data_IF_801290421684
#
_entry.id   IF_801290421684
#
_cell.length_a   1.000
_cell.length_b   1.000
_cell.length_c   1.000
_cell.angle_alpha   90.00
_cell.angle_beta   90.00
_cell.angle_gamma   90.00
#
_symmetry.space_group_name_H-M   'P 1'
#
loop_
_entity.id
_entity.type
_entity.pdbx_description
1 polymer ?
#
# COMPACT_ATOMS: atom_id res chain seq x y z
N UNK A 1 0.98 -4.52 -12.90
CA UNK A 1 1.97 -4.99 -11.68
C UNK A 1 1.64 -5.57 -11.25
N UNK A 2 1.19 -6.88 -10.40
CA UNK A 2 0.31 -7.40 -9.46
C UNK A 2 1.24 -7.06 -7.98
N UNK A 3 -0.10 -7.24 -7.40
CA UNK A 3 0.27 -6.61 -6.26
C UNK A 3 -0.47 -7.85 -5.47
N UNK A 4 0.10 -8.79 -4.35
CA UNK A 4 -0.02 -9.95 -3.40
C UNK A 4 -0.54 -9.52 -2.18
N UNK A 5 -1.25 -8.96 -1.52
CA UNK A 5 -1.62 -8.94 0.44
C UNK A 5 -2.43 -9.75 0.30
N UNK A 6 -1.84 -11.17 1.34
CA UNK A 6 -2.54 -11.96 2.23
C UNK A 6 -2.84 -13.10 0.76
N UNK A 7 -4.56 -13.36 0.78
CA UNK A 7 -5.11 -14.05 0.14
C UNK A 7 -5.54 -13.25 -1.39
N UNK A 8 -5.77 -12.26 -1.29
CA UNK A 8 -5.76 -11.13 -2.63
C UNK A 8 -4.92 -10.28 -3.17
N UNK A 9 -5.17 -10.59 -4.29
CA UNK A 9 -4.88 -10.24 -5.54
C UNK A 9 -4.78 -9.33 -6.20
N UNK A 10 -3.85 -7.81 -6.83
CA UNK A 10 -4.19 -6.42 -7.52
C UNK A 10 -3.52 -6.73 -8.55
N UNK A 11 -4.38 -6.48 -9.89
CA UNK A 11 -3.21 -5.53 -10.67
C UNK A 11 -3.41 -4.15 -10.53
N UNK A 12 -2.49 -3.58 -10.46
CA UNK A 12 -1.85 -2.30 -10.56
C UNK A 12 -2.15 -1.42 -11.71
N UNK A 13 -2.04 -2.09 -12.90
CA UNK A 13 -1.97 -1.65 -14.10
C UNK A 13 -3.01 -0.98 -14.52
N UNK A 14 -3.81 -1.25 -14.27
CA UNK A 14 -5.29 -1.21 -14.36
C UNK A 14 -6.16 -0.45 -13.71
N UNK A 15 -6.21 -0.45 -12.27
CA UNK A 15 -6.44 0.45 -11.46
C UNK A 15 -5.41 0.86 -10.01
N UNK A 16 -5.87 2.06 -9.54
CA UNK A 16 -5.51 2.48 -8.55
C UNK A 16 -6.42 1.50 -7.06
N UNK A 17 -5.33 1.45 -6.11
CA UNK A 17 -5.51 0.75 -4.60
C UNK A 17 -6.36 2.22 -4.06
N UNK A 18 -7.52 2.25 -3.12
CA UNK A 18 -7.72 3.30 -2.41
C UNK A 18 -7.03 2.87 -0.46
N UNK A 19 -6.26 3.07 0.22
CA UNK A 19 -5.73 2.84 1.71
C UNK A 19 -6.47 3.66 2.68
N UNK A 20 -7.41 3.43 3.46
CA UNK A 20 -7.84 3.95 4.41
C UNK A 20 -7.20 4.09 5.65
N UNK A 21 -7.09 5.45 6.02
CA UNK A 21 -6.49 6.02 7.52
C UNK A 21 -7.16 5.36 8.52
N UNK A 22 -6.52 4.96 9.49
CA UNK A 22 -7.19 4.78 10.80
C UNK A 22 -7.84 5.75 11.24
N UNK A 23 -9.42 5.23 11.76
CA UNK A 23 -10.72 5.79 12.36
C UNK A 23 -11.25 6.39 11.30
N UNK A 24 -11.11 6.52 9.79
CA UNK A 24 -11.66 6.32 8.73
C UNK A 24 -13.05 5.33 8.05
N UNK A 25 -13.87 5.77 7.80
CA UNK A 25 -14.96 4.61 7.57
C UNK A 25 -14.34 3.89 6.19
N UNK A 26 -14.30 2.83 6.51
CA UNK A 26 -13.75 1.82 5.48
C UNK A 26 -14.64 1.18 4.23
N UNK A 27 -15.45 1.86 3.88
CA UNK A 27 -16.50 1.07 3.21
C UNK A 27 -15.64 1.74 1.81
N UNK A 28 -15.52 0.74 0.72
CA UNK A 28 -14.88 0.96 -0.77
C UNK A 28 -13.15 1.04 -1.08
N UNK A 29 -12.61 0.95 0.56
CA UNK A 29 -11.16 1.12 0.91
C UNK A 29 -10.86 -0.99 0.15
N UNK A 30 -9.55 -0.86 -0.43
CA UNK A 30 -8.84 -1.95 -1.11
C UNK A 30 -7.49 -2.49 0.67
N UNK A 31 -7.34 -1.83 1.51
CA UNK A 31 -6.40 -1.71 1.96
C UNK A 31 -6.97 -0.44 3.24
N UNK A 32 -6.46 -1.13 4.44
CA UNK A 32 -6.67 -0.49 6.10
C UNK A 32 -4.97 -0.09 6.51
N UNK A 33 -4.73 0.83 6.27
CA UNK A 33 -3.86 1.62 7.49
C UNK A 33 -4.21 1.91 8.55
N UNK A 34 -3.04 1.14 9.68
CA UNK A 34 -3.44 0.91 11.19
C UNK A 34 -2.42 1.42 11.93
N UNK A 35 -2.85 2.13 12.93
CA UNK A 35 -1.03 2.73 14.10
C UNK A 35 -0.51 1.29 14.59
N UNK A 36 -1.52 0.49 15.13
CA UNK A 36 -1.40 -1.22 15.57
C UNK A 36 -2.47 -1.98 14.91
N UNK A 37 -1.60 -3.08 14.54
CA UNK A 37 -2.41 -4.20 14.07
C UNK A 37 -3.53 -4.81 14.67
N UNK A 38 -4.86 -5.34 14.01
CA UNK A 38 -5.79 -5.67 14.97
C UNK A 38 -6.50 -6.63 13.67
N UNK A 39 -7.40 -7.13 14.25
CA UNK A 39 -8.85 -8.16 13.32
C UNK A 39 -9.30 -7.01 12.15
N UNK A 40 -8.95 -7.21 10.80
CA UNK A 40 -9.46 -6.25 9.52
C UNK A 40 -9.97 -7.49 8.75
N UNK A 41 -11.06 -6.84 7.98
CA UNK A 41 -11.83 -7.94 6.73
C UNK A 41 -11.11 -7.46 5.51
N UNK A 42 -10.51 -6.57 5.51
CA UNK A 42 -9.61 -6.23 4.49
C UNK A 42 -7.80 -5.76 5.03
N UNK A 43 -6.92 -5.97 3.94
CA UNK A 43 -5.85 -6.28 3.94
C UNK A 43 -4.98 -4.97 5.03
N UNK A 44 -4.33 -5.54 5.76
CA UNK A 44 -3.61 -4.53 6.89
C UNK A 44 -2.52 -3.84 6.26
N UNK A 45 -2.58 -2.58 6.18
CA UNK A 45 -1.09 -1.90 6.12
C UNK A 45 -0.81 -1.23 7.63
N UNK A 46 0.87 -1.68 7.73
CA UNK A 46 1.29 -1.22 9.24
C UNK A 46 2.72 -0.26 8.63
N UNK A 47 3.11 0.75 8.93
CA UNK A 47 4.36 1.53 8.94
C UNK A 47 5.34 1.02 10.09
N UNK A 48 6.80 0.57 9.71
CA UNK A 48 7.20 0.33 10.85
C UNK A 48 8.89 0.91 10.48
N UNK A 49 9.36 1.53 11.50
CA UNK A 49 10.79 2.04 11.17
C UNK A 49 11.64 1.26 12.04
N UNK A 50 11.81 0.19 13.04
CA UNK A 50 12.63 -0.49 12.95
C UNK A 50 12.43 -2.02 12.97
N UNK A 51 13.72 -2.95 13.32
CA UNK A 51 12.94 -4.71 13.50
C UNK A 51 12.17 -4.68 14.34
N UNK A 52 11.94 -4.30 15.85
CA UNK A 52 11.23 -4.52 16.69
C UNK A 52 9.61 -4.56 16.06
N UNK A 53 9.57 -3.27 15.72
CA UNK A 53 8.29 -2.90 14.47
C UNK A 53 7.62 -4.00 13.82
N UNK A 54 8.98 -4.20 12.82
CA UNK A 54 9.02 -5.03 12.21
C UNK A 54 8.28 -6.43 13.04
N UNK A 55 8.65 -6.69 13.29
CA UNK A 55 8.72 -8.34 14.17
C UNK A 55 7.25 -8.01 14.78
N UNK A 56 6.83 -7.25 15.76
CA UNK A 56 5.53 -6.83 16.21
C UNK A 56 4.27 -6.69 15.48
N UNK A 57 4.63 -6.00 13.89
CA UNK A 57 3.76 -6.23 12.83
C UNK A 57 3.69 -7.81 12.25
N UNK A 58 4.81 -8.31 11.76
CA UNK A 58 4.54 -9.82 11.41
C UNK A 58 3.54 -10.51 12.41
N UNK A 59 3.90 -10.51 13.61
CA UNK A 59 3.80 -11.24 14.84
C UNK A 59 1.65 -11.28 15.25
N UNK A 60 1.38 -10.05 14.69
CA UNK A 60 0.10 -9.42 14.40
C UNK A 60 -0.73 -10.18 12.97
N UNK A 61 0.20 -10.42 11.80
CA UNK A 61 -0.14 -10.83 10.69
C UNK A 61 -0.59 -9.95 9.57
N UNK A 62 0.37 -8.48 9.77
CA UNK A 62 -0.21 -7.52 8.32
C UNK A 62 0.66 -8.24 6.91
N UNK A 63 -0.32 -7.74 6.18
CA UNK A 63 -0.61 -8.07 4.59
C UNK A 63 0.59 -7.09 4.10
N UNK A 64 0.63 -6.08 4.35
CA UNK A 64 1.30 -4.90 4.21
C UNK A 64 2.43 -4.11 4.70
N UNK A 65 3.74 -4.20 4.68
CA UNK A 65 4.45 -3.66 5.54
C UNK A 65 4.97 -1.94 5.04
N UNK A 66 4.72 -1.31 5.14
CA UNK A 66 5.86 0.44 5.26
C UNK A 66 6.83 0.46 6.02
N UNK A 67 7.84 0.41 5.16
CA UNK A 67 9.22 0.33 5.96
C UNK A 67 9.97 1.60 5.15
N UNK A 68 9.88 2.89 6.07
CA UNK A 68 10.38 3.62 5.77
C UNK A 68 11.65 4.15 5.85
N UNK A 69 13.11 2.89 6.32
CA UNK A 69 14.14 3.13 6.56
C UNK A 69 14.54 1.41 6.39
N UNK A 70 14.20 0.58 5.35
CA UNK A 70 14.09 -1.13 5.62
C UNK A 70 15.86 -0.89 5.67
N UNK A 71 16.21 -2.19 6.51
CA UNK A 71 17.56 -2.61 6.77
C UNK A 71 17.65 -4.21 5.68
N UNK A 72 18.45 -4.97 5.79
CA UNK A 72 18.25 -5.66 5.58
C UNK A 72 18.04 -7.40 6.21
N UNK A 73 18.05 -6.85 7.57
CA UNK A 73 17.63 -7.93 8.67
C UNK A 73 15.86 -7.58 8.47
N UNK A 74 15.02 -6.32 8.38
CA UNK A 74 13.74 -6.23 8.44
C UNK A 74 13.46 -7.12 6.72
N UNK A 75 14.10 -6.57 6.02
CA UNK A 75 13.84 -6.82 4.72
C UNK A 75 13.65 -8.67 4.62
N UNK A 76 14.82 -9.11 5.34
CA UNK A 76 14.87 -11.14 5.48
C UNK A 76 13.59 -11.34 6.22
N UNK A 77 12.99 -10.64 7.72
CA UNK A 77 11.81 -10.66 8.25
C UNK A 77 10.80 -10.80 7.31
N UNK A 78 10.79 -9.83 6.52
CA UNK A 78 9.63 -9.84 5.59
C UNK A 78 9.35 -10.95 4.69
N UNK A 79 10.59 -11.34 4.02
CA UNK A 79 10.54 -12.10 3.14
C UNK A 79 10.43 -13.68 3.57
N UNK A 80 10.76 -14.12 4.77
CA UNK A 80 10.66 -15.45 5.42
C UNK A 80 9.15 -15.31 5.80
N UNK A 81 8.18 -13.84 6.45
CA UNK A 81 6.77 -14.16 6.81
C UNK A 81 6.07 -14.09 5.30
N UNK A 82 6.55 -13.60 4.15
CA UNK A 82 5.86 -13.70 3.10
C UNK A 82 4.56 -12.60 3.14
N UNK A 83 5.07 -11.71 4.13
CA UNK A 83 4.39 -10.24 3.67
C UNK A 83 5.25 -9.27 3.23
N UNK A 84 4.12 -8.47 2.30
CA UNK A 84 4.28 -7.71 1.36
C UNK A 84 5.00 -6.60 1.65
N UNK A 85 5.93 -5.70 1.34
CA UNK A 85 6.25 -4.14 1.26
C UNK A 85 6.00 -3.14 0.81
N UNK A 86 6.15 -2.16 1.14
CA UNK A 86 6.54 -0.84 0.84
C UNK A 86 7.70 -0.54 0.89
N UNK A 87 8.45 0.14 -0.03
CA UNK A 87 9.88 0.48 0.57
C UNK A 87 10.16 1.63 -0.56
N UNK A 88 11.31 2.78 0.25
CA UNK A 88 11.65 3.63 -0.95
C UNK A 88 12.40 2.69 -2.36
N UNK A 89 12.42 4.07 -3.11
CA UNK A 89 12.65 3.17 -4.59
C UNK A 89 14.71 2.42 -4.75
N UNK A 90 15.67 3.23 -3.72
CA UNK A 90 16.99 3.04 -3.40
C UNK A 90 16.74 1.43 -3.02
N UNK A 91 15.59 1.04 -1.96
CA UNK A 91 15.85 -0.26 -1.32
C UNK A 91 15.42 -1.39 -2.38
N UNK A 92 14.52 -1.13 -3.44
CA UNK A 92 13.64 -2.24 -4.12
C UNK A 92 14.69 -2.92 -4.78
N UNK A 93 15.77 -2.84 -5.02
CA UNK A 93 16.51 -3.78 -5.40
C UNK A 93 17.11 -4.59 -3.91
N UNK A 94 17.52 -4.06 -3.24
CA UNK A 94 17.76 -4.93 -1.85
C UNK A 94 16.70 -6.16 -1.26
N UNK A 95 15.42 -5.40 -1.48
CA UNK A 95 14.05 -6.16 -1.55
C UNK A 95 14.06 -7.85 -1.93
N UNK A 96 14.20 -7.29 -3.14
CA UNK A 96 14.20 -8.63 -4.46
C UNK A 96 15.31 -9.39 -3.93
N UNK A 97 16.85 -8.83 -3.54
CA UNK A 97 17.98 -9.18 -3.28
C UNK A 97 17.65 -10.41 -1.83
N UNK A 98 16.81 -10.13 -1.50
CA UNK A 98 16.63 -10.41 0.25
C UNK A 98 15.37 -11.43 0.10
N UNK A 99 15.07 -12.00 -0.95
CA UNK A 99 13.96 -13.11 -1.68
C UNK A 99 12.16 -12.55 -1.66
N UNK A 100 12.15 -11.39 -1.64
CA UNK A 100 10.88 -10.64 -2.23
C UNK A 100 10.51 -11.23 -3.52
N UNK A 101 9.23 -11.83 -3.97
CA UNK A 101 9.20 -11.68 -4.92
C UNK A 101 8.64 -10.39 -5.52
N UNK A 102 8.42 -9.85 -7.22
CA UNK A 102 8.27 -8.52 -7.12
C UNK A 102 6.98 -8.31 -7.24
N UNK A 103 6.02 -9.39 -7.01
CA UNK A 103 4.75 -8.63 -7.00
C UNK A 103 4.43 -8.66 -5.34
N UNK A 104 5.49 -8.77 -4.63
CA UNK A 104 4.91 -8.34 -3.03
C UNK A 104 6.51 -7.10 -2.72
N UNK A 105 6.28 -6.44 -3.63
CA UNK A 105 7.59 -5.23 -3.64
C UNK A 105 6.50 -4.15 -3.80
N UNK A 106 6.42 -2.68 -3.41
CA UNK A 106 5.99 -2.22 -3.78
C UNK A 106 7.21 -0.86 -3.31
N UNK A 107 6.80 0.28 -4.94
CA UNK A 107 7.67 1.34 -4.23
C UNK A 107 6.95 2.25 -4.00
N UNK A 108 7.64 2.86 -3.16
CA UNK A 108 6.58 4.31 -2.12
C UNK A 108 6.41 5.43 -2.93
N UNK A 109 7.17 5.33 -4.19
CA UNK A 109 6.55 6.40 -5.62
C UNK A 109 5.52 6.47 -6.18
N UNK A 110 5.37 4.92 -5.66
CA UNK A 110 3.55 4.09 -6.32
C UNK A 110 2.59 5.01 -4.92
N UNK A 111 2.78 5.00 -3.81
CA UNK A 111 1.98 5.93 -2.35
C UNK A 111 1.77 7.19 -2.85
N UNK A 112 0.39 7.50 -2.58
CA UNK A 112 0.08 9.26 -2.93
C UNK A 112 -0.82 9.15 -1.79
N UNK A 113 -0.26 9.88 -0.61
CA UNK A 113 -0.67 10.38 0.55
C UNK A 113 -1.82 11.67 0.28
N UNK A 114 -2.93 11.60 0.46
CA UNK A 114 -3.64 13.29 0.17
C UNK A 114 -4.83 13.36 1.84
N UNK A 115 -4.47 12.34 2.71
CA UNK A 115 -5.01 12.87 4.36
C UNK A 115 -5.11 14.18 4.61
N UNK A 116 -3.80 14.84 3.78
CA UNK A 116 -4.05 16.40 4.63
C UNK A 116 -3.95 17.17 2.91
N UNK A 117 -4.69 16.90 2.24
CA UNK A 117 -4.87 17.89 1.16
C UNK A 117 -5.89 18.34 1.44
N UNK A 118 -5.98 19.76 0.96
CA UNK A 118 -7.50 20.69 0.78
C UNK A 118 -8.45 20.32 0.25
N UNK A 119 -7.74 19.67 -1.18
CA UNK A 119 -8.35 18.99 -2.30
C UNK A 119 -8.25 17.52 -2.42
N UNK A 120 -8.28 16.85 -1.70
CA UNK A 120 -7.76 15.21 -2.27
C UNK A 120 -8.28 14.93 -3.20
N UNK A 121 -9.72 14.93 -3.80
CA UNK A 121 -10.21 14.50 -4.94
C UNK A 121 -9.13 14.98 -6.31
N UNK A 122 -8.87 16.14 -6.45
CA UNK A 122 -8.14 16.93 -7.15
C UNK A 122 -6.64 15.73 -7.41
N UNK A 123 -6.22 16.26 -6.59
CA UNK A 123 -4.61 15.39 -5.97
C UNK A 123 -4.88 14.23 -6.27
N UNK A 124 -5.55 13.35 -5.71
CA UNK A 124 -6.04 11.82 -6.50
C UNK A 124 -5.97 11.56 -7.55
N UNK A 125 -6.66 12.87 -8.12
CA UNK A 125 -6.74 12.37 -9.77
C UNK A 125 -5.48 12.83 -10.62
N UNK A 126 -4.89 13.88 -10.00
CA UNK A 126 -3.42 13.92 -10.55
C UNK A 126 -2.82 13.16 -10.29
N UNK A 127 -2.56 12.70 -8.76
CA UNK A 127 -1.36 11.67 -8.92
C UNK A 127 -1.51 10.69 -9.72
N UNK A 128 -2.76 9.98 -9.60
CA UNK A 128 -3.29 8.35 -10.64
C UNK A 128 -3.17 8.66 -11.93
N UNK A 129 -2.83 9.72 -12.37
CA UNK A 129 -2.81 10.16 -13.84
C UNK A 129 -0.96 10.14 -14.11
N UNK A 130 -0.34 11.31 -13.16
CA UNK A 130 1.15 10.95 -12.69
C UNK A 130 1.60 9.69 -12.28
N UNK A 131 0.98 8.09 -12.42
CA UNK A 131 1.12 6.98 -12.14
C UNK A 131 1.10 6.52 -10.63
N UNK A 132 0.79 7.53 -10.19
CA UNK A 132 0.02 6.69 -8.25
C UNK A 132 -0.87 5.32 -8.32
N UNK A 133 -0.83 4.37 -7.80
CA UNK A 133 -1.14 3.15 -7.61
C UNK A 133 -1.67 2.72 -6.59
N UNK A 134 -1.38 3.45 -5.18
CA UNK A 134 -1.65 3.46 -3.52
C UNK A 134 -2.48 4.89 -3.78
N UNK A 135 -3.54 5.17 -3.08
CA UNK A 135 -4.43 6.27 -2.49
C UNK A 135 -4.49 6.03 -1.01
N UNK A 136 -3.35 6.77 -0.13
CA UNK A 136 -3.78 7.07 1.02
C UNK A 136 -5.24 7.95 1.70
N UNK A 137 -6.20 8.06 2.18
CA UNK A 137 -6.59 9.15 2.00
C UNK A 137 -8.11 8.57 3.22
N UNK A 138 -8.49 9.91 4.17
CA UNK A 138 -9.57 9.53 4.98
C UNK A 138 -11.21 10.10 4.35
N UNK A 139 -11.13 10.68 3.22
CA UNK A 139 -12.11 10.51 2.26
C UNK A 139 -12.12 9.06 1.09
N UNK A 140 -12.25 8.13 2.00
CA UNK A 140 -12.56 6.75 0.86
C UNK A 140 -13.31 6.69 -0.38
N UNK A 141 -15.01 7.48 0.11
CA UNK A 141 -15.78 7.30 -1.07
C UNK A 141 -14.99 8.52 -1.95
N UNK A 142 -14.91 9.25 -2.00
CA UNK A 142 -14.10 10.49 -2.77
C UNK A 142 -13.38 9.49 -3.47
N UNK A 143 -12.03 9.30 -3.30
CA UNK A 143 -11.15 8.76 -3.68
C UNK A 143 -11.40 7.49 -4.53
N UNK A 144 -12.54 6.67 -3.95
CA UNK A 144 -12.63 5.73 -4.55
C UNK A 144 -13.49 5.95 -6.23
N UNK A 145 -14.33 6.64 -5.55
CA UNK A 145 -14.93 7.38 -7.41
C UNK A 145 -13.92 7.84 -8.73
N UNK A 146 -13.08 8.51 -7.80
CA UNK A 146 -12.40 9.08 -8.75
C UNK A 146 -11.13 7.97 -9.54
N UNK A 147 -10.54 7.30 -8.94
CA UNK A 147 -10.36 6.04 -9.46
C UNK A 147 -10.47 5.20 -10.11
N UNK A 148 -12.11 4.94 -9.68
CA UNK A 148 -12.76 4.11 -10.84
C UNK A 148 -13.20 4.70 -11.89
N UNK A 149 -13.35 6.30 -11.92
CA UNK A 149 -13.76 6.92 -12.96
C UNK A 149 -12.14 6.91 -13.97
N UNK A 150 -11.21 6.88 -13.47
CA UNK A 150 -9.62 7.42 -13.96
C UNK A 150 -9.60 5.48 -14.27
N UNK A 151 -9.82 4.48 -14.12
CA UNK A 151 -9.73 3.33 -14.20
C UNK A 151 -10.53 3.10 -15.65
N UNK A 152 -11.91 3.53 -15.62
CA UNK A 152 -12.45 3.17 -16.93
C UNK A 152 -11.83 4.31 -18.24
N UNK A 153 -11.41 5.41 -18.02
CA UNK A 153 -11.11 6.36 -18.98
C UNK A 153 -9.46 5.80 -19.57
N UNK A 154 -9.01 4.90 -18.77
CA UNK A 154 -7.63 4.62 -18.92
C UNK A 154 -7.25 2.81 -19.78
N UNK A 155 -8.76 2.30 -20.02
CA UNK A 155 -9.12 0.77 -20.09
C UNK A 155 -9.97 0.92 -21.27
N UNK A 156 -10.52 2.60 -21.72
CA UNK A 156 -10.98 2.60 -22.94
C UNK A 156 -10.20 2.54 -23.94
N UNK A 157 -10.45 1.74 -25.17
CA UNK A 157 -9.82 1.26 -26.64
C UNK A 157 -9.52 2.76 -26.85
#
# INVERSE_FOLDING_TARGET
>A
MRLTLGSRSYDLRTRALVMAVAGSPREGADIVHMVEPGPAELPVCVTACDEDGVRRALAAGVDLLHLSEPTPASLSLCADAATAVLVPPAAAADAAAAGLPPERIVVDALLLDVTTADLPAVVTAVGVIQGARIVRTADVAGARRVCDVLAAVLEAP
#
